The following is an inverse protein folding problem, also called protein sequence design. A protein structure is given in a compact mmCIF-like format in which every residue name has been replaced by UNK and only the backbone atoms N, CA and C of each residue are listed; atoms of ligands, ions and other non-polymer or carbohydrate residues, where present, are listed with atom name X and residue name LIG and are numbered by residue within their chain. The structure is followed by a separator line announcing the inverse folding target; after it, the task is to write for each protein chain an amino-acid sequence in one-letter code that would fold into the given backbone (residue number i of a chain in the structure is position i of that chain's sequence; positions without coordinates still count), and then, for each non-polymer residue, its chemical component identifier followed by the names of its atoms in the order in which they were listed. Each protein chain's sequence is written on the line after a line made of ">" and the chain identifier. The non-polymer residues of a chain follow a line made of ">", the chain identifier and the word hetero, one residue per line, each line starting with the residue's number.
data_IF_452582553737
#
_entry.id   IF_452582553737
#
_cell.length_a   1.000
_cell.length_b   1.000
_cell.length_c   1.000
_cell.angle_alpha   90.00
_cell.angle_beta   90.00
_cell.angle_gamma   90.00
#
_symmetry.space_group_name_H-M   'P 1'
#
loop_
_entity.id
_entity.type
_entity.pdbx_description
1 polymer ?
#
# COMPACT_ATOMS: atom_id res chain seq x y z
N UNK A 1 -5.82 20.45 -21.48
CA UNK A 1 -5.96 20.57 -23.05
C UNK A 1 -5.48 22.25 -22.98
N UNK A 2 -6.85 23.15 -22.91
CA UNK A 2 -6.69 24.48 -23.18
C UNK A 2 -5.55 25.22 -22.94
N UNK A 3 -5.30 25.44 -21.69
CA UNK A 3 -3.89 25.81 -21.34
C UNK A 3 -2.69 25.44 -22.02
N UNK A 4 -2.51 24.51 -22.53
CA UNK A 4 -1.66 24.31 -23.61
C UNK A 4 -1.75 24.58 -24.56
N UNK A 5 -2.61 24.91 -25.43
CA UNK A 5 -3.14 25.76 -26.55
C UNK A 5 -2.87 27.22 -26.79
N UNK A 6 -2.91 27.68 -25.62
CA UNK A 6 -2.26 29.51 -25.65
C UNK A 6 -0.69 29.18 -25.27
N UNK A 7 -0.36 30.19 -26.20
CA UNK A 7 1.29 30.92 -26.26
C UNK A 7 1.27 32.34 -26.65
N UNK A 8 2.11 32.47 -26.26
CA UNK A 8 2.41 34.42 -25.95
C UNK A 8 3.25 34.41 -27.32
N UNK A 9 2.49 35.65 -28.31
CA UNK A 9 3.65 36.10 -29.41
C UNK A 9 5.14 37.51 -28.27
N UNK A 10 6.47 36.80 -29.20
CA UNK A 10 7.50 37.12 -28.52
C UNK A 10 7.72 38.76 -28.40
N UNK A 11 6.71 38.98 -29.75
CA UNK A 11 6.68 40.80 -29.64
C UNK A 11 6.06 42.01 -29.20
N UNK A 12 4.72 40.99 -29.57
CA UNK A 12 3.59 42.24 -28.82
C UNK A 12 2.94 41.56 -27.58
N UNK A 13 3.46 40.58 -27.00
CA UNK A 13 3.33 39.85 -26.03
C UNK A 13 2.05 39.33 -25.47
N UNK A 14 0.85 39.35 -26.78
CA UNK A 14 -0.50 39.11 -26.91
C UNK A 14 -0.35 37.31 -26.09
N UNK A 15 -1.65 37.15 -25.89
CA UNK A 15 -2.00 35.66 -25.23
C UNK A 15 -3.01 35.20 -26.50
N UNK A 16 -2.64 33.80 -27.32
CA UNK A 16 -2.72 33.37 -28.77
C UNK A 16 -3.00 32.41 -28.62
N UNK A 17 -4.36 31.83 -29.41
CA UNK A 17 -4.97 30.79 -29.68
C UNK A 17 -5.51 30.44 -30.73
N UNK A 18 -4.97 29.41 -31.43
CA UNK A 18 -5.29 29.29 -32.72
C UNK A 18 -7.03 28.47 -32.62
N UNK A 19 -7.85 28.73 -33.75
CA UNK A 19 -9.15 27.95 -34.04
C UNK A 19 -9.00 26.90 -34.49
N UNK A 20 -9.15 26.21 -33.58
CA UNK A 20 -9.57 24.82 -33.10
C UNK A 20 -10.40 23.86 -32.89
N UNK A 21 -11.24 22.87 -33.39
CA UNK A 21 -11.70 22.03 -32.83
C UNK A 21 -11.28 20.75 -32.00
N UNK A 22 -10.94 20.41 -31.03
CA UNK A 22 -10.82 18.90 -30.02
C UNK A 22 -11.69 18.56 -30.04
N UNK A 23 -11.79 16.84 -30.18
CA UNK A 23 -12.68 16.03 -29.06
C UNK A 23 -11.52 15.11 -28.95
N UNK A 24 -11.90 14.61 -27.66
CA UNK A 24 -10.99 13.40 -26.84
C UNK A 24 -11.42 12.79 -25.63
N UNK A 25 -11.00 11.68 -25.42
CA UNK A 25 -11.73 10.89 -24.39
C UNK A 25 -10.40 9.98 -24.01
N UNK A 26 -10.39 9.26 -22.48
CA UNK A 26 -9.06 8.88 -21.71
C UNK A 26 -9.44 7.34 -22.35
N UNK A 27 -7.91 6.78 -23.06
CA UNK A 27 -7.96 5.56 -23.37
C UNK A 27 -8.49 4.42 -22.50
N UNK A 28 -7.75 4.56 -21.04
CA UNK A 28 -8.34 3.69 -20.20
C UNK A 28 -8.40 4.77 -19.13
N UNK A 29 -9.40 4.01 -17.80
CA UNK A 29 -9.75 4.84 -16.67
C UNK A 29 -9.19 4.97 -15.56
N UNK A 30 -8.01 3.97 -15.66
CA UNK A 30 -7.28 4.26 -14.17
C UNK A 30 -5.84 4.43 -15.08
N UNK A 31 -5.09 5.75 -14.44
CA UNK A 31 -4.11 6.38 -14.58
C UNK A 31 -3.17 6.84 -13.88
N UNK A 32 -2.18 6.31 -12.83
CA UNK A 32 -2.29 6.21 -11.65
C UNK A 32 -1.05 6.93 -11.42
N UNK A 33 -0.29 7.45 -10.08
CA UNK A 33 1.27 7.72 -10.40
C UNK A 33 1.19 6.98 -8.36
N UNK A 34 2.08 6.46 -8.47
CA UNK A 34 2.55 5.80 -6.88
C UNK A 34 3.56 6.60 -6.40
N UNK A 35 3.09 7.11 -5.13
CA UNK A 35 4.35 7.82 -4.09
C UNK A 35 4.53 6.88 -2.63
N UNK A 36 5.92 6.93 -2.48
CA UNK A 36 6.12 6.33 -1.37
C UNK A 36 6.47 7.16 -0.15
N UNK A 37 5.72 7.00 0.79
CA UNK A 37 5.96 7.95 2.04
C UNK A 37 6.25 7.34 3.24
N UNK A 38 6.86 6.21 3.51
CA UNK A 38 7.69 5.50 4.39
C UNK A 38 9.16 5.70 3.99
N UNK A 39 9.17 5.25 3.11
CA UNK A 39 10.77 5.09 2.87
C UNK A 39 11.74 6.18 3.57
N UNK A 40 10.80 7.33 3.12
CA UNK A 40 11.06 8.61 3.12
C UNK A 40 9.20 9.88 3.18
N UNK A 41 9.77 10.26 4.47
CA UNK A 41 8.55 11.08 4.57
C UNK A 41 8.33 12.26 3.87
N UNK A 42 7.24 12.26 3.05
CA UNK A 42 7.07 13.45 2.02
C UNK A 42 5.86 14.81 2.27
N UNK A 43 6.94 15.47 2.46
CA UNK A 43 5.72 16.84 3.28
C UNK A 43 4.57 17.51 2.10
N UNK A 44 3.70 17.76 2.75
CA UNK A 44 2.19 17.87 2.20
C UNK A 44 2.73 19.05 0.97
N UNK A 45 3.42 19.96 0.93
CA UNK A 45 3.94 20.97 -0.46
C UNK A 45 3.82 20.02 -1.57
N UNK A 46 4.79 19.24 -1.06
CA UNK A 46 5.38 18.21 -2.17
C UNK A 46 4.13 17.00 -2.84
N UNK A 47 3.95 16.85 -1.91
CA UNK A 47 2.30 15.76 -2.21
C UNK A 47 1.57 16.80 -3.56
N UNK A 48 1.00 18.12 -3.11
CA UNK A 48 0.45 19.05 -3.62
C UNK A 48 1.19 19.15 -5.16
N UNK A 49 2.05 19.17 -5.11
CA UNK A 49 3.25 19.84 -6.24
C UNK A 49 2.63 18.30 -7.16
N UNK A 50 3.09 17.29 -6.87
CA UNK A 50 2.76 16.13 -7.38
C UNK A 50 1.32 16.07 -8.42
N UNK A 51 0.23 15.79 -7.10
CA UNK A 51 -1.13 16.52 -7.68
C UNK A 51 -1.16 17.06 -8.77
N UNK A 52 -0.82 18.57 -8.69
CA UNK A 52 -0.68 19.68 -9.72
C UNK A 52 -0.03 18.75 -11.02
N UNK A 53 0.56 18.28 -10.94
CA UNK A 53 1.54 17.64 -12.19
C UNK A 53 1.03 16.74 -12.79
N UNK A 54 0.28 15.54 -12.09
CA UNK A 54 -1.08 14.82 -12.49
C UNK A 54 -2.03 15.02 -13.25
N UNK A 55 -2.27 16.36 -12.76
CA UNK A 55 -3.30 16.70 -13.37
C UNK A 55 -3.15 17.37 -14.64
N UNK A 56 -1.91 17.69 -14.89
CA UNK A 56 -1.83 18.89 -15.69
C UNK A 56 -1.25 17.37 -17.33
N UNK A 57 -0.80 16.03 -16.61
CA UNK A 57 -0.61 14.91 -17.44
C UNK A 57 -1.78 14.36 -17.26
N UNK A 58 -3.10 14.92 -16.95
CA UNK A 58 -4.40 14.07 -16.75
C UNK A 58 -4.33 12.65 -16.49
N UNK A 59 -3.33 12.46 -15.14
CA UNK A 59 -3.53 11.08 -14.24
C UNK A 59 -4.34 10.97 -13.44
N UNK A 60 -5.52 10.78 -13.07
CA UNK A 60 -6.44 10.15 -12.08
C UNK A 60 -6.73 10.10 -10.60
N UNK A 61 -5.49 8.83 -11.00
CA UNK A 61 -5.48 8.19 -9.38
C UNK A 61 -3.96 8.28 -8.42
N UNK A 62 -4.48 9.10 -7.35
CA UNK A 62 -3.43 8.93 -6.80
C UNK A 62 -3.18 7.33 -5.92
N UNK A 63 -1.80 6.84 -5.86
CA UNK A 63 -2.01 5.50 -4.71
C UNK A 63 -1.16 5.87 -3.77
N UNK A 64 -1.21 6.46 -2.89
CA UNK A 64 -0.42 6.35 -1.80
C UNK A 64 -0.09 5.53 -0.63
N UNK A 65 1.18 4.84 -0.84
CA UNK A 65 1.84 4.21 -0.44
C UNK A 65 2.35 4.60 1.10
N UNK A 66 1.92 4.60 2.29
CA UNK A 66 1.66 5.66 3.16
C UNK A 66 2.76 4.85 4.27
N UNK A 67 3.16 3.69 4.34
CA UNK A 67 3.35 2.62 5.53
C UNK A 67 4.33 1.25 4.86
N UNK A 68 5.76 0.72 5.62
CA UNK A 68 6.29 -0.09 5.25
C UNK A 68 6.91 -0.14 6.62
N UNK A 69 8.31 -1.23 6.26
CA UNK A 69 9.26 -1.55 7.22
C UNK A 69 9.97 0.18 8.31
N UNK A 70 10.05 1.14 7.14
CA UNK A 70 11.25 1.89 8.02
C UNK A 70 9.87 2.96 8.78
N UNK A 71 8.72 2.97 8.17
CA UNK A 71 8.14 3.93 9.06
C UNK A 71 6.73 3.77 9.20
N UNK A 72 5.98 4.48 9.87
CA UNK A 72 4.43 4.57 10.14
C UNK A 72 4.03 5.75 10.45
N UNK A 73 4.09 7.14 9.57
CA UNK A 73 3.78 8.17 9.70
C UNK A 73 2.76 8.59 9.58
N UNK A 74 1.45 7.86 9.48
CA UNK A 74 0.03 8.10 9.52
C UNK A 74 -0.50 8.18 10.70
N UNK A 75 -0.99 9.23 11.17
CA UNK A 75 -1.81 9.83 12.51
C UNK A 75 -3.64 8.81 12.26
N UNK A 76 -3.59 7.91 13.72
CA UNK A 76 -4.53 7.12 13.52
C UNK A 76 -5.51 7.66 15.13
N UNK A 77 -7.06 7.80 15.01
CA UNK A 77 -7.19 7.68 15.87
C UNK A 77 -7.53 6.19 16.82
N UNK A 78 -7.75 5.30 16.24
CA UNK A 78 -8.12 3.90 16.79
C UNK A 78 -6.44 3.38 17.45
N UNK A 79 -5.34 3.84 16.59
CA UNK A 79 -3.68 3.34 17.28
C UNK A 79 -3.19 4.61 17.73
N UNK A 80 -3.20 5.87 18.09
CA UNK A 80 -2.60 6.90 18.08
C UNK A 80 -1.13 6.46 18.69
N UNK A 81 -0.63 5.72 18.97
CA UNK A 81 0.72 5.13 19.49
C UNK A 81 1.48 4.93 18.13
N UNK A 82 0.87 4.70 16.83
CA UNK A 82 1.46 4.28 16.11
C UNK A 82 2.18 4.93 14.81
N UNK A 83 2.32 6.30 15.52
CA UNK A 83 2.83 7.27 15.18
C UNK A 83 4.52 7.65 15.41
N UNK A 84 4.54 6.50 16.89
CA UNK A 84 5.80 6.72 17.73
C UNK A 84 6.91 5.78 16.80
N UNK A 85 6.12 5.18 15.70
CA UNK A 85 7.05 4.09 14.32
C UNK A 85 7.46 5.24 13.12
N UNK A 86 7.32 6.73 13.56
CA UNK A 86 7.30 7.64 12.33
C UNK A 86 9.16 8.25 12.79
N UNK A 87 9.48 8.55 11.85
CA UNK A 87 10.79 8.81 11.43
C UNK A 87 11.15 10.31 12.65
N UNK A 88 10.34 10.82 13.29
CA UNK A 88 10.34 12.17 14.26
C UNK A 88 8.46 11.75 14.35
N UNK A 89 8.09 12.95 15.56
CA UNK A 89 6.90 13.84 15.42
C UNK A 89 6.91 14.61 14.22
N UNK A 90 7.52 15.25 13.70
CA UNK A 90 7.53 16.03 12.08
C UNK A 90 7.09 15.03 11.59
N UNK A 91 7.25 14.13 11.32
CA UNK A 91 7.32 13.21 9.74
C UNK A 91 5.98 12.70 10.05
N UNK A 92 4.72 13.18 10.15
CA UNK A 92 3.62 12.57 10.48
C UNK A 92 2.65 13.39 9.70
N UNK A 93 1.80 12.83 9.27
CA UNK A 93 0.42 13.46 8.37
C UNK A 93 -0.48 12.76 9.72
N UNK A 94 -0.87 14.40 9.99
CA UNK A 94 -2.03 14.39 10.89
C UNK A 94 -3.75 13.86 9.95
N UNK A 95 -4.84 13.88 10.70
CA UNK A 95 -6.12 13.29 9.90
C UNK A 95 -6.38 15.09 9.39
N UNK A 96 -6.08 15.76 9.58
CA UNK A 96 -6.40 17.43 9.14
C UNK A 96 -5.48 17.10 7.85
N UNK A 97 -4.53 16.87 7.61
CA UNK A 97 -2.87 16.66 6.25
C UNK A 97 -3.62 15.99 5.45
N UNK A 98 -4.27 14.61 5.90
CA UNK A 98 -4.83 13.55 4.93
C UNK A 98 -6.24 14.31 4.22
N UNK A 99 -7.19 15.10 5.38
CA UNK A 99 -8.14 15.65 4.39
C UNK A 99 -7.77 16.72 3.58
N UNK A 100 -6.79 17.71 3.95
CA UNK A 100 -6.51 18.29 2.93
C UNK A 100 -6.02 17.95 2.27
N UNK A 101 -4.73 16.96 1.89
CA UNK A 101 -4.63 16.29 0.56
C UNK A 101 -5.72 15.49 -0.40
N UNK A 102 -6.75 14.57 0.11
CA UNK A 102 -7.95 14.34 -0.38
C UNK A 102 -8.98 15.49 -1.18
N UNK A 103 -9.24 16.41 -0.37
CA UNK A 103 -9.68 17.46 -0.99
C UNK A 103 -8.86 18.41 -2.44
N UNK A 104 -7.22 18.28 -1.71
CA UNK A 104 -6.87 19.32 -2.59
C UNK A 104 -6.83 18.18 -4.50
N UNK A 105 -6.62 16.91 -4.30
CA UNK A 105 -6.83 15.91 -5.23
C UNK A 105 -8.28 15.50 -6.04
N UNK A 106 -9.07 16.04 -5.46
CA UNK A 106 -10.60 15.93 -5.68
C UNK A 106 -10.54 17.17 -6.46
N UNK A 107 -10.64 18.29 -6.00
CA UNK A 107 -10.60 19.41 -6.83
C UNK A 107 -9.81 19.06 -8.29
N UNK A 108 -8.71 18.30 -8.60
CA UNK A 108 -8.98 18.22 -9.87
C UNK A 108 -8.90 16.87 -10.18
N UNK A 109 -10.16 16.16 -9.83
CA UNK A 109 -10.72 15.12 -10.22
C UNK A 109 -9.82 13.85 -10.13
N UNK A 110 -9.03 13.99 -8.75
CA UNK A 110 -7.98 13.08 -8.34
C UNK A 110 -8.52 11.77 -7.51
N UNK A 111 -8.35 10.72 -7.78
CA UNK A 111 -8.48 10.05 -6.46
C UNK A 111 -7.83 9.49 -5.51
N UNK A 112 -8.01 9.54 -4.11
CA UNK A 112 -6.54 9.06 -3.69
C UNK A 112 -6.95 7.43 -2.76
N UNK A 113 -6.07 6.83 -3.49
CA UNK A 113 -6.22 5.15 -2.78
C UNK A 113 -5.16 5.07 -1.75
N UNK A 114 -5.14 4.82 -0.47
CA UNK A 114 -4.35 4.67 0.54
C UNK A 114 -4.07 2.82 0.24
N UNK A 115 -2.72 2.76 0.49
CA UNK A 115 -2.09 1.58 0.63
C UNK A 115 -1.45 1.43 2.29
N UNK A 116 -1.94 0.35 2.82
CA UNK A 116 -1.33 -0.18 4.06
C UNK A 116 -0.76 -2.11 3.86
N UNK A 117 0.46 -1.93 3.42
CA UNK A 117 0.65 -3.06 2.89
C UNK A 117 1.12 -4.53 4.05
N UNK A 118 0.80 -5.15 4.05
CA UNK A 118 0.82 -6.46 4.74
C UNK A 118 0.58 -7.81 3.58
N UNK A 119 1.18 -9.00 4.34
CA UNK A 119 1.72 -9.20 5.67
C UNK A 119 3.07 -9.05 5.34
N UNK A 120 4.00 -8.58 4.34
CA UNK A 120 5.46 -7.99 4.86
C UNK A 120 4.87 -6.62 4.66
N UNK A 121 6.23 -5.85 4.98
CA UNK A 121 6.68 -4.44 5.10
C UNK A 121 5.85 -4.19 6.12
N UNK A 122 6.08 -4.90 7.13
CA UNK A 122 5.46 -4.26 8.73
C UNK A 122 5.97 -3.92 10.28
N UNK A 123 7.45 -4.09 9.47
CA UNK A 123 7.92 -3.95 11.00
C UNK A 123 8.17 -2.53 11.83
N UNK A 124 7.75 -1.64 10.96
CA UNK A 124 6.89 -0.44 11.80
C UNK A 124 5.71 -0.32 12.50
N UNK A 125 4.84 -1.39 12.29
CA UNK A 125 4.04 -2.08 13.24
C UNK A 125 4.24 -2.53 14.28
N UNK A 126 5.52 -3.68 13.86
CA UNK A 126 5.74 -4.36 15.24
C UNK A 126 6.87 -3.46 16.54
N UNK A 127 7.16 -2.17 15.65
CA UNK A 127 7.58 -1.33 17.27
C UNK A 127 6.60 -1.05 17.82
N UNK A 128 5.27 -0.79 17.48
CA UNK A 128 4.11 -0.57 18.78
C UNK A 128 3.32 -1.99 18.82
N UNK A 129 3.23 -2.64 18.35
CA UNK A 129 2.62 -4.40 18.46
C UNK A 129 3.37 -5.05 18.24
N UNK A 130 4.21 -5.77 19.14
CA UNK A 130 5.73 -6.59 18.89
C UNK A 130 4.91 -8.38 18.80
N UNK A 131 3.88 -8.16 19.33
CA UNK A 131 3.44 -9.76 18.96
C UNK A 131 2.74 -10.20 17.75
N UNK A 132 2.56 -8.87 16.81
CA UNK A 132 1.76 -8.77 15.65
C UNK A 132 2.66 -9.32 14.45
N UNK A 133 4.07 -9.45 14.79
CA UNK A 133 4.99 -10.01 13.78
C UNK A 133 5.83 -11.64 14.08
N UNK A 134 5.76 -12.60 13.31
CA UNK A 134 6.43 -13.72 13.16
C UNK A 134 7.92 -13.35 13.77
N UNK A 135 8.49 -14.56 14.81
CA UNK A 135 9.40 -14.45 15.27
C UNK A 135 10.37 -15.04 14.39
N UNK A 136 11.25 -15.07 14.16
CA UNK A 136 12.29 -15.49 13.00
C UNK A 136 13.17 -16.06 13.87
N UNK A 137 13.82 -17.37 13.56
CA UNK A 137 15.20 -18.54 13.68
C UNK A 137 16.00 -18.70 13.10
N UNK A 138 17.44 -18.53 13.87
CA UNK A 138 18.14 -18.50 12.85
C UNK A 138 19.71 -19.58 14.06
N UNK A 139 20.00 -20.86 13.46
CA UNK A 139 20.44 -21.71 14.15
C UNK A 139 19.80 -22.14 15.59
N UNK A 140 18.60 -22.25 15.23
CA UNK A 140 17.93 -22.52 16.38
C UNK A 140 17.60 -21.46 17.81
N UNK A 141 17.81 -20.24 17.45
CA UNK A 141 17.59 -19.58 17.95
C UNK A 141 16.65 -18.24 17.54
N UNK A 142 15.47 -18.23 18.61
CA UNK A 142 14.17 -17.15 18.43
C UNK A 142 14.87 -15.50 18.57
N UNK A 143 14.22 -15.09 17.60
CA UNK A 143 14.23 -13.82 17.34
C UNK A 143 15.99 -13.38 16.85
N UNK A 144 16.84 -14.36 16.19
CA UNK A 144 17.76 -14.22 15.52
C UNK A 144 17.51 -13.71 14.00
N UNK A 145 18.43 -12.46 13.55
CA UNK A 145 18.22 -12.58 12.09
C UNK A 145 19.53 -13.21 11.21
N UNK A 146 18.94 -13.61 9.83
CA UNK A 146 19.93 -13.75 9.22
C UNK A 146 19.80 -13.29 7.37
N UNK A 147 20.64 -12.18 7.79
CA UNK A 147 20.71 -11.63 6.46
C UNK A 147 21.13 -11.86 5.19
N UNK A 148 21.06 -11.70 4.01
CA UNK A 148 19.65 -11.80 3.62
C UNK A 148 18.41 -12.03 3.72
N UNK A 149 18.05 -13.36 4.32
CA UNK A 149 16.92 -14.21 4.26
C UNK A 149 16.03 -13.61 4.89
N UNK A 150 16.13 -12.71 6.44
CA UNK A 150 15.22 -12.47 7.28
C UNK A 150 15.57 -11.59 8.32
N UNK A 151 14.98 -10.83 8.51
CA UNK A 151 15.01 -9.94 9.96
C UNK A 151 14.72 -10.97 11.18
N UNK A 152 14.92 -11.09 12.60
CA UNK A 152 14.59 -11.17 13.69
C UNK A 152 13.23 -11.65 14.24
N UNK A 153 12.04 -10.43 13.44
CA UNK A 153 10.69 -10.52 13.17
C UNK A 153 10.11 -9.66 12.21
N UNK A 154 9.80 -10.34 11.48
CA UNK A 154 9.86 -9.55 10.01
C UNK A 154 8.28 -9.60 9.33
N UNK A 155 7.60 -10.70 8.70
CA UNK A 155 6.25 -10.85 8.61
C UNK A 155 5.29 -10.59 9.95
N UNK A 156 4.30 -10.39 9.74
CA UNK A 156 2.67 -10.18 10.20
C UNK A 156 2.48 -11.91 10.76
N UNK A 157 2.17 -12.12 11.87
CA UNK A 157 2.20 -13.46 12.24
C UNK A 157 0.75 -14.10 12.01
N UNK A 158 0.21 -14.86 11.07
CA UNK A 158 -1.27 -15.15 10.80
C UNK A 158 -1.60 -16.43 11.57
N UNK A 159 -1.20 -17.38 12.82
CA UNK A 159 -1.68 -17.89 13.47
C UNK A 159 -2.31 -17.17 14.29
N UNK A 160 -1.97 -15.91 14.85
CA UNK A 160 -2.89 -14.91 15.73
C UNK A 160 -4.22 -14.38 15.41
N UNK A 161 -5.46 -14.62 15.68
CA UNK A 161 -6.52 -13.90 15.58
C UNK A 161 -5.98 -12.29 16.30
N UNK A 162 -5.48 -12.03 16.55
CA UNK A 162 -4.73 -10.59 16.89
C UNK A 162 -4.63 -9.62 16.28
N UNK A 163 -3.62 -10.81 15.25
CA UNK A 163 -3.04 -10.06 13.97
C UNK A 163 -4.02 -9.14 13.16
N UNK A 164 -5.09 -10.30 12.63
CA UNK A 164 -6.27 -9.61 12.09
C UNK A 164 -7.23 -8.62 13.05
N UNK A 165 -7.14 -8.48 13.89
CA UNK A 165 -8.65 -7.59 15.00
C UNK A 165 -7.21 -6.60 14.98
N UNK A 166 -6.16 -6.47 15.03
CA UNK A 166 -5.49 -5.17 15.05
C UNK A 166 -5.63 -4.63 13.40
N UNK A 167 -5.23 -5.38 12.43
CA UNK A 167 -5.37 -4.85 10.76
C UNK A 167 -6.78 -4.21 10.63
N UNK A 168 -7.48 -5.20 10.78
CA UNK A 168 -9.44 -5.22 10.47
C UNK A 168 -9.85 -3.56 11.20
N UNK A 169 -9.03 -3.26 12.12
CA UNK A 169 -9.16 -1.90 12.95
C UNK A 169 -8.66 -0.63 12.54
N UNK A 170 -7.42 -1.08 11.72
CA UNK A 170 -6.67 -0.38 10.76
C UNK A 170 -7.41 0.14 9.43
N UNK A 171 -7.67 -0.67 8.68
CA UNK A 171 -8.34 -0.78 7.88
C UNK A 171 -9.93 0.05 7.68
N UNK A 172 -10.44 -0.26 8.49
CA UNK A 172 -12.26 0.43 9.04
C UNK A 172 -11.67 1.95 9.11
N UNK A 173 -10.78 2.55 9.44
CA UNK A 173 -10.26 3.77 10.24
C UNK A 173 -9.91 4.10 8.86
N UNK A 174 -9.08 3.78 7.95
CA UNK A 174 -8.78 3.96 6.97
C UNK A 174 -9.78 4.56 5.59
N UNK A 175 -10.38 2.97 5.44
CA UNK A 175 -11.56 2.93 5.04
C UNK A 175 -12.17 4.61 4.71
N UNK A 176 -12.96 4.56 5.99
CA UNK A 176 -13.47 5.68 6.47
C UNK A 176 -13.00 7.11 6.32
N UNK A 177 -11.62 7.16 6.45
CA UNK A 177 -10.69 8.69 5.91
C UNK A 177 -10.59 8.70 4.64
N UNK A 178 -10.81 7.48 3.68
CA UNK A 178 -10.07 8.30 3.00
C UNK A 178 -11.03 8.23 1.78
N UNK A 179 -11.88 6.83 1.58
CA UNK A 179 -13.48 7.45 0.95
C UNK A 179 -13.11 6.99 -0.23
N UNK A 180 -12.10 6.73 -1.03
CA UNK A 180 -12.14 5.78 -1.90
C UNK A 180 -13.10 4.67 -2.25
N UNK A 181 -13.59 3.85 -3.15
CA UNK A 181 -14.13 2.92 -2.55
C UNK A 181 -13.18 1.62 -2.84
N UNK A 182 -12.11 2.07 -3.41
CA UNK A 182 -10.05 0.86 -3.47
C UNK A 182 -9.68 1.49 -1.89
N UNK A 183 -9.09 0.12 -1.58
CA UNK A 183 -8.11 0.20 -0.74
C UNK A 183 -7.18 -0.49 -1.30
N UNK A 184 -5.50 -0.23 -1.00
CA UNK A 184 -4.95 -1.44 -1.95
C UNK A 184 -3.80 -1.69 -0.17
N UNK A 185 -4.31 -3.36 -0.07
CA UNK A 185 -3.37 -3.92 0.59
C UNK A 185 -2.22 -4.80 1.01
N UNK A 186 -1.69 -4.65 -0.34
CA UNK A 186 -0.10 -4.60 -0.75
C UNK A 186 0.18 -6.20 -0.94
N UNK A 187 0.79 -6.72 -0.26
CA UNK A 187 1.15 -8.11 -0.41
C UNK A 187 2.05 -8.76 -1.14
N UNK A 188 3.00 -7.63 -1.69
CA UNK A 188 4.15 -8.23 -2.37
C UNK A 188 5.03 -8.40 -1.14
N UNK A 189 5.85 -9.61 -2.04
CA UNK A 189 7.65 -9.74 -1.38
C UNK A 189 7.22 -10.02 0.23
N UNK A 190 6.69 -11.09 0.02
CA UNK A 190 5.92 -12.28 1.41
C UNK A 190 7.46 -13.30 1.41
N UNK A 191 8.44 -12.95 2.01
CA UNK A 191 9.54 -14.04 1.94
C UNK A 191 9.33 -15.04 3.46
N UNK A 192 9.72 -16.17 2.43
CA UNK A 192 8.73 -17.50 3.42
C UNK A 192 9.68 -17.66 4.40
N UNK A 193 11.26 -17.17 4.10
CA UNK A 193 12.27 -17.28 4.78
C UNK A 193 12.10 -17.79 6.25
N UNK A 194 11.56 -16.07 6.38
CA UNK A 194 10.77 -16.18 8.17
C UNK A 194 9.82 -17.46 8.98
N UNK A 195 9.29 -17.47 8.27
CA UNK A 195 8.02 -18.52 8.44
C UNK A 195 8.45 -19.92 8.46
N UNK A 196 9.48 -20.15 7.54
CA UNK A 196 9.86 -21.73 7.22
C UNK A 196 10.34 -21.79 8.38
N UNK A 197 11.44 -20.73 8.84
CA UNK A 197 12.47 -20.70 10.07
C UNK A 197 11.86 -21.00 11.17
N UNK A 198 10.55 -20.82 11.71
CA UNK A 198 9.65 -20.52 13.21
C UNK A 198 9.37 -21.94 13.27
N UNK A 199 9.69 -22.43 14.17
CA UNK A 199 8.96 -23.85 14.51
C UNK A 199 7.35 -23.91 14.80
N UNK A 200 6.75 -22.52 15.64
CA UNK A 200 5.75 -22.22 15.89
C UNK A 200 4.41 -22.54 14.62
N UNK A 201 4.84 -21.67 13.74
CA UNK A 201 4.50 -21.79 12.04
C UNK A 201 4.74 -23.29 11.63
N UNK A 202 5.75 -23.99 11.68
CA UNK A 202 5.41 -24.83 11.73
C UNK A 202 4.46 -26.35 12.11
N UNK A 203 4.35 -25.78 13.12
CA UNK A 203 3.04 -26.85 14.16
C UNK A 203 1.83 -26.18 13.69
N UNK A 204 1.59 -24.99 13.34
CA UNK A 204 0.71 -24.20 12.82
C UNK A 204 0.20 -25.06 11.30
N UNK A 205 1.44 -25.12 10.43
CA UNK A 205 1.05 -25.93 9.33
C UNK A 205 0.04 -27.20 9.49
N UNK A 206 1.20 -27.68 10.55
CA UNK A 206 0.58 -29.44 11.03
C UNK A 206 -1.06 -29.39 11.35
N UNK A 207 -1.47 -28.40 11.97
CA UNK A 207 -2.66 -28.55 12.77
C UNK A 207 -3.74 -28.11 11.68
N UNK A 208 -3.83 -26.86 10.50
CA UNK A 208 -3.98 -26.32 9.59
C UNK A 208 -4.23 -27.80 8.31
N UNK A 209 -2.97 -28.53 8.53
CA UNK A 209 -3.07 -29.94 7.32
C UNK A 209 -2.65 -29.12 6.08
N UNK A 210 -1.65 -27.90 6.50
CA UNK A 210 -1.04 -27.51 5.38
C UNK A 210 0.50 -28.18 4.94
N UNK A 211 0.88 -28.68 3.77
CA UNK A 211 1.77 -29.12 3.52
C UNK A 211 2.90 -28.19 2.99
N UNK A 212 2.56 -26.90 2.16
CA UNK A 212 3.43 -25.35 1.75
C UNK A 212 3.03 -24.86 2.26
N UNK A 213 4.24 -23.59 2.36
CA UNK A 213 4.12 -22.41 3.06
C UNK A 213 3.30 -21.22 2.50
N UNK A 214 3.33 -21.47 1.30
CA UNK A 214 2.52 -20.37 0.82
C UNK A 214 0.35 -20.70 0.71
N UNK A 215 0.37 -21.96 1.69
CA UNK A 215 -0.80 -21.96 2.33
C UNK A 215 -0.97 -21.30 3.12
N UNK A 216 0.36 -20.69 4.07
CA UNK A 216 0.02 -20.22 5.22
C UNK A 216 -0.41 -18.66 5.04
N UNK A 217 -0.08 -18.20 3.22
CA UNK A 217 -0.26 -16.50 3.10
C UNK A 217 -1.43 -17.01 2.42
N UNK A 218 -1.98 -18.12 1.73
CA UNK A 218 -3.14 -18.08 1.46
C UNK A 218 -4.20 -17.79 2.69
N UNK A 219 -3.98 -18.58 3.62
CA UNK A 219 -4.97 -18.39 5.00
C UNK A 219 -4.94 -16.56 5.45
N UNK A 220 -3.82 -16.81 5.09
CA UNK A 220 -3.80 -14.57 5.70
C UNK A 220 -4.83 -13.92 4.78
N UNK A 221 -4.01 -14.10 3.57
CA UNK A 221 -4.89 -13.63 2.64
C UNK A 221 -6.62 -13.93 2.15
N UNK A 222 -7.17 -14.91 2.63
CA UNK A 222 -8.51 -15.44 2.65
C UNK A 222 -8.97 -14.44 3.42
N UNK A 223 -8.19 -14.41 4.57
CA UNK A 223 -9.14 -13.76 6.09
C UNK A 223 -9.17 -12.31 5.80
N UNK A 224 -8.00 -11.30 5.28
CA UNK A 224 -7.65 -10.36 5.34
C UNK A 224 -8.95 -9.66 4.21
N UNK A 225 -9.00 -10.49 3.05
CA UNK A 225 -9.93 -10.51 1.97
C UNK A 225 -11.09 -10.11 2.64
N UNK A 226 -11.55 -11.18 3.19
CA UNK A 226 -12.64 -11.13 3.83
C UNK A 226 -13.06 -10.23 4.89
N UNK A 227 -12.10 -9.89 5.85
CA UNK A 227 -12.11 -8.26 6.89
C UNK A 227 -12.67 -7.52 5.83
N UNK A 228 -12.04 -6.78 4.92
CA UNK A 228 -12.15 -6.09 3.93
C UNK A 228 -13.38 -5.75 3.47
N UNK A 229 -13.69 -6.79 2.90
CA UNK A 229 -14.93 -6.81 2.29
C UNK A 229 -15.99 -6.72 3.06
N UNK A 230 -16.02 -7.46 4.42
CA UNK A 230 -17.27 -6.80 4.85
C UNK A 230 -17.19 -5.37 5.58
N UNK A 231 -16.19 -4.76 5.30
CA UNK A 231 -16.26 -3.56 5.74
C UNK A 231 -16.98 -2.63 4.96
N UNK A 232 -16.66 -2.88 3.64
CA UNK A 232 -17.55 -2.48 2.62
C UNK A 232 -16.69 -1.43 1.15
N UNK A 233 -15.28 -2.10 1.24
CA UNK A 233 -14.66 -1.58 0.57
C UNK A 233 -13.72 -2.46 -0.43
N UNK A 234 -13.88 -2.32 -1.72
CA UNK A 234 -12.98 -3.27 -2.62
C UNK A 234 -11.72 -3.06 -2.15
N UNK A 235 -10.79 -3.80 -3.07
CA UNK A 235 -9.08 -4.20 -2.66
C UNK A 235 -8.49 -4.25 -3.84
N UNK A 236 -7.18 -4.00 -3.66
CA UNK A 236 -6.49 -3.95 -4.72
C UNK A 236 -5.14 -4.76 -3.97
N UNK A 237 -4.32 -6.07 -5.14
CA UNK A 237 -2.97 -6.64 -4.42
C UNK A 237 -1.88 -6.21 -5.21
N UNK A 238 -1.20 -6.14 -4.63
CA UNK A 238 0.06 -6.42 -5.95
C UNK A 238 0.12 -7.99 -6.52
N UNK A 239 0.83 -8.08 -7.54
CA UNK A 239 0.64 -9.69 -8.35
C UNK A 239 1.09 -10.77 -7.27
N UNK A 240 2.39 -10.94 -6.57
CA UNK A 240 2.71 -11.49 -5.90
C UNK A 240 2.21 -12.98 -5.06
N UNK A 241 0.32 -12.13 -4.91
CA UNK A 241 0.23 -13.41 -4.26
C UNK A 241 -0.24 -14.44 -5.48
N UNK A 242 -0.95 -13.94 -6.39
CA UNK A 242 -0.86 -14.69 -7.71
C UNK A 242 0.29 -15.35 -8.32
N UNK A 243 1.70 -15.26 -8.19
CA UNK A 243 2.72 -15.89 -8.75
C UNK A 243 3.06 -16.86 -7.27
N UNK A 244 2.59 -16.65 -6.45
CA UNK A 244 2.93 -17.43 -5.28
C UNK A 244 1.83 -18.25 -5.30
N UNK A 245 0.73 -18.84 -6.62
CA UNK A 245 0.16 -19.79 -6.46
C UNK A 245 -1.25 -19.34 -5.12
N UNK A 246 -1.27 -18.33 -4.59
CA UNK A 246 -2.52 -17.88 -3.25
C UNK A 246 -3.71 -17.34 -4.57
N UNK A 247 -4.30 -17.81 -3.99
CA UNK A 247 -6.37 -17.82 -4.56
C UNK A 247 -6.31 -16.04 -3.94
N UNK A 248 -6.80 -15.50 -5.40
CA UNK A 248 -7.51 -14.30 -4.85
C UNK A 248 -8.97 -14.16 -5.29
N UNK A 249 -9.78 -13.27 -4.56
CA UNK A 249 -11.60 -13.17 -4.55
C UNK A 249 -11.50 -12.83 -6.29
N UNK A 250 -12.39 -13.31 -6.93
CA UNK A 250 -12.54 -12.53 -8.46
C UNK A 250 -13.09 -11.28 -8.19
N UNK A 251 -13.29 -10.34 -7.20
CA UNK A 251 -13.42 -8.83 -7.61
C UNK A 251 -11.91 -8.33 -7.18
N UNK A 252 -11.50 -9.18 -6.91
CA UNK A 252 -9.52 -8.30 -6.43
C UNK A 252 -8.99 -7.93 -7.76
N UNK A 253 -8.83 -6.46 -7.62
CA UNK A 253 -8.01 -5.89 -8.82
C UNK A 253 -6.66 -6.36 -8.53
N UNK A 254 -5.41 -7.15 -9.19
CA UNK A 254 -4.14 -7.36 -9.09
C UNK A 254 -3.52 -6.11 -10.45
N UNK A 255 -2.30 -5.89 -9.25
CA UNK A 255 -1.40 -4.89 -9.73
C UNK A 255 0.11 -5.56 -10.09
N UNK A 256 0.26 -5.74 -11.27
CA UNK A 256 1.23 -6.41 -12.06
C UNK A 256 2.66 -5.60 -12.06
N UNK A 257 3.37 -5.78 -11.55
CA UNK A 257 4.52 -4.53 -11.28
C UNK A 257 6.06 -5.28 -11.86
N UNK A 258 6.02 -6.67 -11.47
CA UNK A 258 7.62 -7.26 -11.94
C UNK A 258 7.63 -7.72 -13.71
N UNK A 259 8.53 -7.38 -13.90
CA UNK A 259 8.51 -7.33 -15.75
C UNK A 259 7.89 -8.41 -16.51
N UNK A 260 7.37 -8.85 -17.39
CA UNK A 260 6.68 -10.38 -17.50
C UNK A 260 8.03 -11.04 -17.65
N UNK A 261 8.46 -12.08 -17.20
CA UNK A 261 9.56 -13.05 -17.66
C UNK A 261 9.01 -13.26 -18.87
N UNK A 262 10.19 -12.41 -20.30
CA UNK A 262 10.27 -12.24 -21.46
C UNK A 262 11.21 -13.91 -21.85
N UNK A 263 9.90 -14.68 -21.98
CA UNK A 263 10.55 -15.85 -22.46
C UNK A 263 10.43 -15.50 -24.29
N UNK A 264 11.23 -15.42 -25.22
CA UNK A 264 11.44 -14.95 -26.67
C UNK A 264 10.93 -16.17 -27.06
N UNK A 265 9.81 -16.20 -27.57
CA UNK A 265 9.26 -17.44 -28.54
C UNK A 265 10.22 -17.54 -29.84
#
# INVERSE_FOLDING_TARGET
>A
TFTQLVHQDPVSKAFLVNVTMIDDYPRFSYRGLLLDSSRHFQPLKLLKQNLDAMAYNKFNVFHWHLVDDQSWPLEMATYPNLTQSAFSPRHVYSRKDVQDIIEYARLRGIRVIPEIDTPGHTQALGKVFPDILTACYFNGTRGKADYPNHAAFEMLDPMQDYTYDVMRNIFREVIETFKDEYIHLGMDEVYYSCWESSPEIAKFMRKQGFSEVNQVEQYYVKRTLANVHNLGAKYMIWQDPIDNDVEAENDTLVVVWKAPRWTPK
#
